data_IF_236203023417
#
_entry.id   IF_236203023417
#
_cell.length_a   1.000
_cell.length_b   1.000
_cell.length_c   1.000
_cell.angle_alpha   90.00
_cell.angle_beta   90.00
_cell.angle_gamma   90.00
#
_symmetry.space_group_name_H-M   'P 1'
#
loop_
_entity.id
_entity.type
_entity.pdbx_description
1 polymer ?
#
# COMPACT_ATOMS: atom_id res chain seq x y z
N UNK A 1 20.61 32.40 -31.33
CA UNK A 1 21.01 30.81 -30.39
C UNK A 1 19.61 30.50 -29.45
N UNK A 2 19.33 29.47 -30.00
CA UNK A 2 18.23 28.57 -29.23
C UNK A 2 18.65 27.91 -28.32
N UNK A 3 18.07 28.09 -27.04
CA UNK A 3 18.08 27.15 -26.13
C UNK A 3 18.00 25.90 -26.32
N UNK A 4 18.76 25.34 -25.45
CA UNK A 4 18.71 23.90 -25.23
C UNK A 4 17.61 23.17 -24.32
N UNK A 5 16.29 22.89 -24.64
CA UNK A 5 15.15 22.07 -24.11
C UNK A 5 15.93 20.44 -23.90
N UNK A 6 16.20 20.81 -22.25
CA UNK A 6 16.47 19.77 -21.73
C UNK A 6 15.48 19.05 -21.44
N UNK A 7 15.50 17.74 -22.94
CA UNK A 7 14.46 16.67 -22.84
C UNK A 7 15.14 16.09 -21.83
N UNK A 8 13.93 15.92 -20.63
CA UNK A 8 13.75 14.65 -19.61
C UNK A 8 13.79 13.62 -20.11
N UNK A 9 14.42 12.88 -20.38
CA UNK A 9 14.74 11.80 -20.92
C UNK A 9 13.84 10.79 -20.18
N UNK A 10 12.73 9.93 -20.60
CA UNK A 10 11.93 9.00 -19.93
C UNK A 10 12.58 8.36 -18.78
N UNK A 11 12.64 8.56 -17.53
CA UNK A 11 12.97 7.52 -16.74
C UNK A 11 12.02 6.27 -16.88
N UNK A 12 13.19 5.42 -16.90
CA UNK A 12 12.80 3.99 -16.55
C UNK A 12 11.70 3.29 -15.67
N UNK A 13 10.03 3.54 -16.09
CA UNK A 13 9.35 3.28 -15.14
C UNK A 13 9.02 1.87 -15.25
N UNK A 14 9.97 0.83 -15.46
CA UNK A 14 10.21 -0.07 -15.43
C UNK A 14 10.30 -0.94 -14.59
N UNK A 15 10.80 -0.74 -12.77
CA UNK A 15 10.69 -0.66 -11.65
C UNK A 15 9.78 -1.23 -10.95
N UNK A 16 10.25 -2.46 -10.44
CA UNK A 16 8.90 -3.47 -9.50
C UNK A 16 8.21 -2.62 -8.81
N UNK A 17 8.32 -1.39 -8.15
CA UNK A 17 7.85 -0.27 -7.21
C UNK A 17 6.87 0.52 -7.60
N UNK A 18 6.99 0.63 -9.15
CA UNK A 18 6.05 1.50 -10.54
C UNK A 18 5.13 0.54 -11.21
N UNK A 19 5.38 -0.72 -11.04
CA UNK A 19 4.54 -2.00 -11.64
C UNK A 19 3.91 -2.08 -10.50
N UNK A 20 4.10 -2.23 -8.69
CA UNK A 20 3.51 -2.71 -7.87
C UNK A 20 2.41 -1.34 -7.59
N UNK A 21 3.23 0.06 -7.52
CA UNK A 21 2.07 0.85 -7.28
C UNK A 21 1.50 0.98 -8.54
N UNK A 22 1.47 1.28 -9.41
CA UNK A 22 1.03 2.02 -10.73
C UNK A 22 0.10 0.79 -11.50
N UNK A 23 0.71 -0.14 -11.39
CA UNK A 23 0.08 -1.40 -11.95
C UNK A 23 -1.30 -2.30 -10.82
N UNK A 24 -0.42 -2.97 -10.03
CA UNK A 24 -1.15 -3.20 -9.19
C UNK A 24 -2.05 -3.18 -8.21
N UNK A 25 -2.19 -1.73 -7.85
CA UNK A 25 -2.66 -0.94 -7.06
C UNK A 25 -4.36 -0.17 -8.19
N UNK A 26 -3.83 0.13 -9.05
CA UNK A 26 -4.91 0.43 -10.06
C UNK A 26 -5.73 -0.42 -10.48
N UNK A 27 -5.47 -1.85 -10.74
CA UNK A 27 -5.80 -2.95 -10.49
C UNK A 27 -7.11 -3.27 -9.45
N UNK A 28 -6.77 -3.27 -8.62
CA UNK A 28 -7.95 -3.52 -7.19
C UNK A 28 -8.77 -2.59 -6.87
N UNK A 29 -8.16 -0.88 -7.13
CA UNK A 29 -8.80 0.47 -7.20
C UNK A 29 -9.21 0.42 -8.34
N UNK A 30 -10.20 1.31 -8.78
CA UNK A 30 -10.55 1.75 -10.39
C UNK A 30 -11.36 2.69 -10.05
N UNK A 31 -11.31 4.01 -9.98
CA UNK A 31 -12.48 4.86 -9.59
C UNK A 31 -12.63 5.08 -8.28
N UNK A 32 -11.75 5.28 -7.82
CA UNK A 32 -12.36 5.63 -5.69
C UNK A 32 -13.33 4.38 -5.30
N UNK A 33 -13.12 3.18 -5.98
CA UNK A 33 -13.94 2.50 -5.09
C UNK A 33 -13.42 0.63 -4.84
N UNK A 34 -13.16 0.03 -3.54
CA UNK A 34 -12.88 -0.49 -3.57
C UNK A 34 -13.23 -1.99 -4.14
N UNK A 35 -13.07 -2.99 -4.74
CA UNK A 35 -13.80 -3.59 -5.49
C UNK A 35 -14.12 -4.89 -4.21
N UNK A 36 -14.67 -5.42 -4.79
CA UNK A 36 -14.96 -7.29 -3.90
C UNK A 36 -13.92 -8.12 -4.05
N UNK A 37 -13.11 -8.05 -5.08
CA UNK A 37 -12.23 -8.60 -5.86
C UNK A 37 -11.01 -8.63 -4.95
N UNK A 38 -11.27 -7.24 -4.02
CA UNK A 38 -9.66 -7.10 -3.54
C UNK A 38 -9.57 -7.69 -1.82
N UNK A 39 -11.06 -8.52 -1.56
CA UNK A 39 -10.89 -9.10 -0.21
C UNK A 39 -10.08 -10.44 -0.77
N UNK A 40 -9.79 -10.93 -2.01
CA UNK A 40 -9.92 -12.06 -2.56
C UNK A 40 -8.46 -12.24 -3.11
N UNK A 41 -7.68 -10.50 -3.39
CA UNK A 41 -6.48 -10.89 -3.39
C UNK A 41 -5.43 -10.27 -2.52
N UNK A 42 -5.72 -9.54 -1.43
CA UNK A 42 -5.48 -9.83 -0.14
C UNK A 42 -4.56 -10.76 0.72
N UNK A 43 -5.57 -12.02 0.56
CA UNK A 43 -4.18 -13.64 0.90
C UNK A 43 -2.98 -13.61 -0.04
N UNK A 44 -3.41 -13.28 -1.00
CA UNK A 44 -2.15 -13.52 -1.86
C UNK A 44 -1.05 -12.54 -2.27
N UNK A 45 -1.17 -11.08 -1.58
CA UNK A 45 -0.53 -9.69 -1.66
C UNK A 45 0.06 -10.39 -0.13
N UNK A 46 -0.36 -10.67 0.87
CA UNK A 46 0.62 -10.84 1.88
C UNK A 46 1.02 -12.46 2.07
N UNK A 47 0.80 -13.44 1.41
CA UNK A 47 1.51 -14.70 0.79
C UNK A 47 2.85 -14.10 0.38
N UNK A 48 2.74 -13.66 -0.88
CA UNK A 48 4.36 -12.88 -1.65
C UNK A 48 5.03 -12.58 -0.58
N UNK A 49 3.99 -11.04 0.08
CA UNK A 49 5.45 -10.26 1.29
C UNK A 49 5.94 -10.96 2.17
N UNK A 50 4.90 -11.84 2.93
CA UNK A 50 5.36 -13.18 3.59
C UNK A 50 6.24 -14.01 3.36
N UNK A 51 7.05 -14.13 1.76
CA UNK A 51 7.78 -15.08 1.16
C UNK A 51 8.79 -14.58 1.04
N UNK A 52 9.86 -15.55 0.65
CA UNK A 52 10.82 -14.94 0.06
C UNK A 52 11.50 -14.42 -1.12
N UNK A 53 11.12 -12.76 -0.60
CA UNK A 53 11.44 -12.05 -1.50
C UNK A 53 12.24 -11.03 -1.09
N UNK A 54 12.99 -10.23 -1.94
CA UNK A 54 13.87 -8.41 -1.53
C UNK A 54 12.77 -7.68 -0.57
N UNK A 55 13.65 -7.15 0.16
CA UNK A 55 12.74 -5.58 0.32
C UNK A 55 12.59 -4.90 -0.39
N UNK A 56 12.93 -4.87 -1.87
CA UNK A 56 12.46 -4.31 -3.02
C UNK A 56 11.16 -4.40 -3.06
N UNK A 57 10.32 -5.88 -3.51
CA UNK A 57 9.76 -5.92 -3.42
C UNK A 57 8.85 -5.99 -2.45
N UNK A 58 8.81 -6.50 -0.92
CA UNK A 58 8.11 -7.08 0.26
C UNK A 58 7.65 -5.60 0.75
N UNK A 59 8.47 -4.82 0.48
CA UNK A 59 7.88 -2.89 0.88
C UNK A 59 7.36 -2.10 -0.07
N UNK A 60 6.64 -2.33 -1.07
CA UNK A 60 5.60 -2.10 -1.99
C UNK A 60 4.68 -2.62 -1.75
N UNK A 61 4.50 -4.38 -1.69
CA UNK A 61 3.25 -4.83 -1.13
C UNK A 61 2.83 -4.75 0.32
N UNK A 62 3.82 -4.66 1.23
CA UNK A 62 3.21 -3.90 2.22
C UNK A 62 2.53 -2.95 2.35
N UNK A 63 3.48 -1.56 1.82
CA UNK A 63 2.63 -0.50 1.53
C UNK A 63 1.26 -0.79 1.06
N UNK A 64 1.21 -1.31 0.11
CA UNK A 64 -0.33 -1.77 -1.01
C UNK A 64 -1.41 -1.86 0.06
N UNK A 65 -0.78 -3.08 1.37
CA UNK A 65 -1.75 -3.89 1.70
C UNK A 65 -2.24 -2.78 3.02
N UNK A 66 -1.04 -1.58 3.15
CA UNK A 66 -1.37 -0.47 4.36
C UNK A 66 -2.43 0.22 3.25
N UNK A 67 -2.32 0.59 2.35
CA UNK A 67 -3.29 1.61 2.08
C UNK A 67 -4.61 1.07 1.37
N UNK A 68 -4.55 -0.45 1.19
CA UNK A 68 -5.92 -1.13 0.88
C UNK A 68 -6.42 -1.49 2.76
N UNK A 69 -5.85 -1.32 3.97
CA UNK A 69 -6.51 -1.09 4.87
C UNK A 69 -6.58 0.31 5.37
N UNK A 70 -6.52 1.37 4.76
CA UNK A 70 -7.30 2.58 4.93
C UNK A 70 -8.28 3.03 4.21
N UNK A 71 -8.56 2.13 3.51
CA UNK A 71 -9.64 2.35 2.37
C UNK A 71 -9.11 3.73 0.87
N UNK A 72 -8.23 3.16 0.71
CA UNK A 72 -6.85 4.36 0.13
C UNK A 72 -7.61 4.15 -1.79
N UNK A 73 -7.87 5.36 -1.77
CA UNK A 73 -8.31 5.91 -2.63
C UNK A 73 -7.16 6.60 -3.70
N UNK A 74 -7.57 6.42 -5.10
CA UNK A 74 -7.00 7.21 -6.01
C UNK A 74 -7.09 8.79 -5.47
N UNK A 75 -5.40 9.26 -5.06
CA UNK A 75 -5.24 11.20 -5.21
C UNK A 75 -6.14 11.57 -6.19
N UNK A 76 -7.24 12.07 -5.99
CA UNK A 76 -8.08 12.82 -7.42
C UNK A 76 -6.74 13.95 -7.01
N UNK A 77 -6.72 14.43 -8.27
CA UNK A 77 -6.30 15.94 -9.05
C UNK A 77 -7.29 17.04 -7.93
N UNK A 78 -5.77 17.75 -7.30
CA UNK A 78 -5.88 18.66 -5.88
C UNK A 78 -5.77 17.95 -4.77
N UNK A 79 -5.28 16.72 -4.89
CA UNK A 79 -5.03 16.39 -3.42
C UNK A 79 -6.09 15.93 -2.37
N UNK A 80 -6.85 15.60 -2.65
CA UNK A 80 -8.32 14.71 -2.02
C UNK A 80 -8.15 13.26 -2.27
N UNK A 81 -8.60 12.74 -0.72
CA UNK A 81 -8.70 11.01 -1.24
C UNK A 81 -10.01 10.60 -1.63
N UNK A 82 -10.48 10.17 -2.47
CA UNK A 82 -12.08 9.51 -2.88
C UNK A 82 -12.16 8.68 -3.27
N UNK A 83 -12.42 7.86 -2.21
CA UNK A 83 -13.15 6.46 -2.12
C UNK A 83 -13.82 6.04 -0.90
N UNK A 84 -14.39 4.62 -1.31
CA UNK A 84 -15.44 4.15 0.05
C UNK A 84 -15.38 2.80 -0.51
N UNK A 85 -15.54 1.77 0.53
CA UNK A 85 -15.44 0.45 -0.13
C UNK A 85 -17.43 0.51 -0.13
N UNK A 86 -17.42 -0.41 -1.46
CA UNK A 86 -19.11 -0.74 -1.91
C UNK A 86 -19.54 -1.68 -0.92
N UNK A 87 -20.96 -1.24 -0.48
CA UNK A 87 -21.57 -1.73 0.79
C UNK A 87 -21.02 -3.33 0.21
N UNK A 88 -21.37 -3.78 2.06
CA UNK A 88 -20.56 -4.85 2.66
C UNK A 88 -19.07 -5.08 2.04
N UNK A 89 -18.04 -4.55 1.03
CA UNK A 89 -17.02 -4.80 0.95
C UNK A 89 -16.15 -4.58 1.91
N UNK A 90 -15.97 -3.58 2.93
CA UNK A 90 -15.42 -3.32 4.19
C UNK A 90 -14.98 -4.24 4.23
N UNK A 91 -16.70 -4.93 4.74
CA UNK A 91 -15.91 -6.08 6.21
C UNK A 91 -15.48 -7.17 5.37
N UNK A 92 -15.57 -7.93 4.08
CA UNK A 92 -15.14 -9.20 3.49
C UNK A 92 -13.17 -8.39 3.30
N UNK A 93 -12.95 -6.84 3.05
CA UNK A 93 -11.54 -6.73 2.99
C UNK A 93 -11.39 -6.60 4.08
N UNK A 94 -12.07 -6.33 5.51
CA UNK A 94 -11.16 -6.22 6.45
C UNK A 94 -11.05 -7.63 7.34
N UNK A 95 -11.58 -8.58 7.22
CA UNK A 95 -12.14 -10.05 7.43
C UNK A 95 -10.71 -10.14 7.00
N UNK A 96 -9.87 -10.05 5.80
CA UNK A 96 -9.37 -10.94 4.68
C UNK A 96 -7.97 -9.84 5.52
N UNK A 97 -7.59 -9.16 5.76
CA UNK A 97 -6.69 -8.06 6.30
C UNK A 97 -6.36 -8.83 7.68
N UNK A 98 -7.15 -8.48 8.40
CA UNK A 98 -7.08 -9.53 10.00
C UNK A 98 -6.54 -10.98 10.10
N UNK A 99 -7.01 -11.97 8.99
CA UNK A 99 -6.56 -13.31 8.86
C UNK A 99 -4.78 -13.07 8.38
N UNK A 100 -4.24 -12.21 7.54
CA UNK A 100 -3.71 -12.29 6.63
C UNK A 100 -2.21 -11.21 7.53
N UNK A 101 -2.82 -11.06 8.61
CA UNK A 101 -1.76 -10.05 8.86
C UNK A 101 -0.71 -11.50 10.15
N UNK A 102 -1.26 -12.24 10.28
CA UNK A 102 -0.76 -13.30 11.02
C UNK A 102 0.64 -14.12 10.41
N UNK A 103 0.73 -13.41 8.67
CA UNK A 103 1.58 -13.85 7.92
C UNK A 103 3.21 -13.43 8.48
N UNK A 104 3.40 -12.10 9.18
CA UNK A 104 4.16 -11.57 9.11
C UNK A 104 4.88 -11.46 10.36
N UNK A 105 4.45 -12.62 11.13
CA UNK A 105 5.38 -12.46 12.52
C UNK A 105 6.92 -12.97 12.22
N UNK A 106 7.62 -13.05 11.30
CA UNK A 106 8.86 -13.03 10.92
C UNK A 106 9.37 -12.16 10.56
N UNK A 107 8.91 -11.30 9.96
CA UNK A 107 9.05 -9.54 9.74
C UNK A 107 9.81 -9.02 10.47
N UNK A 108 11.29 -8.63 10.21
CA UNK A 108 11.97 -7.81 11.27
C UNK A 108 12.60 -6.55 11.30
N UNK A 109 12.89 -6.02 9.68
CA UNK A 109 12.95 -4.52 9.69
C UNK A 109 11.97 -3.49 10.48
N UNK A 110 12.24 -2.83 10.92
CA UNK A 110 11.91 -1.68 11.98
C UNK A 110 10.62 -0.87 11.28
N UNK A 111 10.70 -0.39 9.83
CA UNK A 111 9.48 0.26 9.37
C UNK A 111 8.72 -1.10 9.18
N UNK A 112 9.25 -1.51 8.52
CA UNK A 112 7.77 -2.92 8.04
C UNK A 112 7.35 -3.50 9.36
N UNK A 113 7.35 -3.47 10.41
CA UNK A 113 6.88 -3.70 11.64
C UNK A 113 5.90 -2.69 12.09
N UNK A 114 6.64 -1.31 12.49
CA UNK A 114 5.98 -0.16 12.47
C UNK A 114 4.93 -0.25 11.54
N UNK A 115 4.43 -0.55 10.46
CA UNK A 115 3.76 -0.79 9.38
C UNK A 115 2.45 -1.57 9.69
N UNK A 116 3.18 -3.00 9.66
CA UNK A 116 2.29 -4.13 10.11
C UNK A 116 1.67 -3.69 11.30
N UNK A 117 1.92 -2.83 12.64
CA UNK A 117 1.35 -3.28 13.48
C UNK A 117 0.73 -1.60 13.56
N UNK A 118 0.68 -0.91 12.97
CA UNK A 118 -0.31 0.34 12.33
C UNK A 118 -1.40 -0.62 11.95
N UNK A 119 -1.50 -1.28 10.85
CA UNK A 119 -3.05 -2.07 10.36
C UNK A 119 -3.25 -2.82 11.09
N UNK A 120 -2.45 -3.57 11.70
CA UNK A 120 -3.36 -4.14 13.10
C UNK A 120 -3.86 -3.52 14.14
N UNK A 121 -3.39 -2.26 14.08
CA UNK A 121 -4.18 -1.17 15.12
C UNK A 121 -5.47 -0.85 14.64
N UNK A 122 -5.21 -0.24 13.53
CA UNK A 122 -6.73 0.12 12.36
C UNK A 122 -7.84 -0.92 12.57
N UNK A 123 -7.64 -2.40 12.28
CA UNK A 123 -8.21 -3.50 11.58
C UNK A 123 -8.86 -3.57 13.36
N UNK A 124 -7.97 -3.37 14.62
CA UNK A 124 -9.06 -3.90 15.42
C UNK A 124 -9.79 -2.35 16.61
N UNK A 125 -9.20 -1.46 15.79
CA UNK A 125 -10.27 -0.45 16.46
C UNK A 125 -10.04 0.60 14.82
N UNK A 126 -11.36 0.98 14.25
CA UNK A 126 -11.02 2.02 13.40
C UNK A 126 -11.09 3.69 13.92
N UNK A 127 -10.28 4.28 13.74
CA UNK A 127 -10.20 5.67 14.23
C UNK A 127 -9.50 6.72 13.51
N UNK A 128 -9.47 7.72 13.25
CA UNK A 128 -8.50 8.73 12.57
C UNK A 128 -7.68 8.50 12.87
N UNK A 129 -7.19 8.53 13.99
CA UNK A 129 -5.72 8.57 14.88
C UNK A 129 -4.76 6.81 14.12
N UNK A 130 -5.40 6.12 14.60
CA UNK A 130 -4.85 4.85 13.23
C UNK A 130 -4.58 4.68 11.84
N UNK A 131 -6.08 5.44 11.41
CA UNK A 131 -5.64 5.46 10.21
C UNK A 131 -4.55 6.73 9.60
N UNK A 132 -4.15 7.81 10.33
CA UNK A 132 -3.24 8.51 9.97
C UNK A 132 -1.86 7.97 10.02
N UNK A 133 -1.87 6.82 11.27
CA UNK A 133 -0.54 6.42 11.71
C UNK A 133 0.17 5.01 10.71
N UNK A 134 -1.33 4.42 9.82
CA UNK A 134 -0.85 3.78 9.37
C UNK A 134 -0.45 4.52 7.79
N UNK A 135 -1.07 5.55 7.42
CA UNK A 135 -0.34 6.51 6.35
C UNK A 135 1.06 6.82 6.44
N UNK A 136 1.38 7.91 7.79
CA UNK A 136 2.74 7.95 8.48
C UNK A 136 3.60 6.80 8.30
N UNK A 137 3.46 5.50 8.46
CA UNK A 137 4.40 4.01 8.25
C UNK A 137 4.59 3.48 7.07
N UNK A 138 3.68 3.90 5.94
CA UNK A 138 4.23 3.93 4.45
C UNK A 138 4.68 4.72 4.00
N UNK A 139 4.57 6.16 4.75
CA UNK A 139 5.89 6.76 4.27
C UNK A 139 7.18 6.85 4.85
N UNK A 140 7.13 6.46 5.64
CA UNK A 140 8.40 5.93 6.15
C UNK A 140 8.97 4.24 5.95
N UNK A 141 8.10 4.00 5.49
CA UNK A 141 8.66 2.47 5.13
C UNK A 141 8.96 2.64 3.39
N UNK A 142 8.55 3.35 2.78
CA UNK A 142 8.85 3.42 1.53
C UNK A 142 9.69 4.74 1.07
N UNK A 143 10.23 5.52 2.17
CA UNK A 143 11.20 6.70 1.94
C UNK A 143 12.61 5.65 2.40
N UNK A 144 13.22 6.11 1.19
CA UNK A 144 14.58 5.06 1.44
C UNK A 144 15.31 6.02 2.23
N UNK A 145 15.79 4.95 3.47
CA UNK A 145 16.37 5.67 4.49
C UNK A 145 17.89 5.95 3.84
N UNK A 146 18.43 7.59 4.00
CA UNK A 146 19.53 8.08 3.61
C UNK A 146 20.81 7.97 4.85
N UNK A 147 21.14 7.00 4.57
CA UNK A 147 22.33 6.57 5.83
C UNK A 147 23.33 7.96 5.18
N UNK A 148 23.73 8.34 6.33
CA UNK A 148 24.94 9.14 6.39
C UNK A 148 26.36 8.63 6.30
#
# INVERSE_FOLDING_TARGET
>A
MLSSHVVRSNEDLSGPFSAIGDGLYCNICHQGTVYEATAYAVPFIAAVAAGDVTDEIRVPLLALLGDISIGGSCVAPHGSHSGAYGDHVDVLVTESLATSMGRFSAVRAPALVALIQAIQSLLNQSTDAHRDAVESAINFAITPSVQP
#
